data_IF_076955372864
#
_entry.id   IF_076955372864
#
_cell.length_a   1.000
_cell.length_b   1.000
_cell.length_c   1.000
_cell.angle_alpha   90.00
_cell.angle_beta   90.00
_cell.angle_gamma   90.00
#
_symmetry.space_group_name_H-M   'P 1'
#
loop_
_entity.id
_entity.type
_entity.pdbx_description
1 polymer ?
2 polymer ?
#
# COMPACT_ATOMS: atom_id res chain seq x y z
N UNK A 35 20.81 42.46 28.30
CA UNK A 35 19.55 41.72 28.59
C UNK A 35 18.93 41.17 27.30
N UNK A 36 19.21 41.81 26.17
CA UNK A 36 18.64 41.39 24.90
C UNK A 36 19.67 40.67 24.01
N UNK A 37 19.32 39.46 23.57
CA UNK A 37 20.16 38.70 22.66
C UNK A 37 19.69 38.89 21.23
N UNK A 38 18.43 39.34 21.10
CA UNK A 38 17.74 39.44 19.81
C UNK A 38 18.64 39.46 18.56
N UNK A 39 19.42 40.52 18.36
CA UNK A 39 20.25 40.62 17.15
C UNK A 39 20.78 39.26 16.69
N UNK A 40 20.07 38.66 15.75
CA UNK A 40 20.44 37.35 15.21
C UNK A 40 21.81 37.39 14.54
N UNK A 41 21.99 38.31 13.59
CA UNK A 41 23.28 38.47 12.93
C UNK A 41 24.36 38.23 13.98
N UNK A 42 24.26 39.00 15.06
CA UNK A 42 25.13 38.82 16.21
C UNK A 42 25.28 37.34 16.54
N UNK A 43 24.20 36.74 17.03
CA UNK A 43 24.20 35.32 17.40
C UNK A 43 24.73 34.43 16.29
N UNK A 44 24.44 34.81 15.05
CA UNK A 44 24.90 34.07 13.88
C UNK A 44 26.40 34.09 13.76
N UNK A 45 26.98 35.29 13.80
CA UNK A 45 28.42 35.42 13.80
C UNK A 45 28.99 34.69 15.00
N UNK A 46 28.29 34.79 16.12
CA UNK A 46 28.67 34.11 17.35
C UNK A 46 28.65 32.59 17.20
N UNK A 47 27.83 32.09 16.28
CA UNK A 47 27.68 30.65 16.11
C UNK A 47 28.85 30.03 15.34
N UNK A 48 29.06 30.50 14.12
CA UNK A 48 30.09 29.93 13.24
C UNK A 48 31.45 29.92 13.93
N UNK A 49 31.57 30.74 14.97
CA UNK A 49 32.77 30.76 15.80
C UNK A 49 32.98 29.38 16.42
N UNK A 51 31.80 26.45 15.27
CA UNK A 51 32.10 25.44 14.25
C UNK A 51 33.55 25.54 13.80
N UNK A 52 34.11 26.76 13.88
CA UNK A 52 35.48 27.01 13.47
C UNK A 52 36.49 26.56 14.52
N UNK A 53 36.09 26.62 15.79
CA UNK A 53 36.98 26.23 16.89
C UNK A 53 36.70 24.81 17.38
N UNK A 54 35.51 24.60 17.94
CA UNK A 54 35.15 23.29 18.47
C UNK A 54 34.96 22.26 17.35
N UNK A 55 34.95 22.74 16.10
CA UNK A 55 34.84 21.86 14.95
C UNK A 55 33.72 20.83 15.07
N UNK A 57 29.47 19.76 14.53
CA UNK A 57 28.47 19.87 13.47
C UNK A 57 27.60 21.12 13.64
N UNK A 58 27.45 21.88 12.55
CA UNK A 58 26.59 23.04 12.57
C UNK A 58 25.36 22.77 13.42
N UNK A 59 24.84 21.56 13.32
CA UNK A 59 23.66 21.16 14.08
C UNK A 59 23.98 21.15 15.57
N UNK A 60 24.78 20.19 16.00
CA UNK A 60 25.21 20.13 17.39
C UNK A 60 25.51 21.51 17.94
N UNK A 61 26.25 22.29 17.15
CA UNK A 61 26.61 23.65 17.53
C UNK A 61 25.37 24.42 17.98
N UNK A 62 24.54 24.79 17.03
CA UNK A 62 23.37 25.60 17.29
C UNK A 62 22.38 24.93 18.26
N UNK A 63 22.44 23.60 18.36
CA UNK A 63 21.66 22.91 19.37
C UNK A 63 22.16 23.30 20.74
N UNK A 64 23.48 23.49 20.83
CA UNK A 64 24.13 23.83 22.08
C UNK A 64 23.92 25.30 22.42
N UNK A 65 24.28 26.17 21.47
CA UNK A 65 24.09 27.61 21.64
C UNK A 65 22.76 27.89 22.31
N UNK A 66 21.71 27.24 21.83
CA UNK A 66 20.38 27.41 22.40
C UNK A 66 20.38 26.98 23.85
N UNK A 67 20.75 25.72 24.09
CA UNK A 67 20.75 25.17 25.43
C UNK A 67 21.46 26.09 26.42
N UNK A 68 22.64 26.55 26.01
CA UNK A 68 23.48 27.37 26.89
C UNK A 68 22.81 28.68 27.27
N UNK A 69 21.97 29.21 26.39
CA UNK A 69 21.25 30.43 26.69
C UNK A 69 19.83 30.20 27.16
N UNK A 70 19.47 28.93 27.35
CA UNK A 70 18.15 28.57 27.88
C UNK A 70 16.99 28.80 26.90
N UNK A 71 17.31 28.94 25.61
CA UNK A 71 16.27 29.08 24.59
C UNK A 71 15.79 27.71 24.11
N UNK A 72 14.47 27.48 24.16
CA UNK A 72 13.90 26.25 23.61
C UNK A 72 14.07 26.22 22.10
N UNK A 73 14.18 25.01 21.54
CA UNK A 73 14.38 24.86 20.10
C UNK A 73 13.20 25.48 19.35
N UNK A 74 12.03 25.45 19.98
CA UNK A 74 10.81 25.95 19.39
C UNK A 74 10.85 27.46 19.20
N UNK A 75 11.94 28.08 19.63
CA UNK A 75 12.09 29.53 19.51
C UNK A 75 13.30 29.90 18.68
N UNK A 76 13.91 28.91 18.04
CA UNK A 76 15.12 29.14 17.26
C UNK A 76 14.93 30.29 16.27
N UNK A 77 13.67 30.53 15.90
CA UNK A 77 13.37 31.50 14.86
C UNK A 77 13.76 32.94 15.21
N UNK A 78 13.53 33.32 16.46
CA UNK A 78 13.82 34.69 16.94
C UNK A 78 15.27 34.90 17.40
N UNK A 79 16.06 33.84 17.45
CA UNK A 79 17.42 33.95 17.98
C UNK A 79 18.47 33.50 16.97
N UNK A 80 18.05 32.69 16.01
CA UNK A 80 18.99 32.15 15.03
C UNK A 80 18.79 32.77 13.66
N UNK A 81 19.91 33.14 13.00
CA UNK A 81 19.88 33.74 11.67
C UNK A 81 19.54 32.70 10.60
N UNK A 82 18.54 32.99 9.79
CA UNK A 82 18.10 32.05 8.74
C UNK A 82 19.23 31.77 7.74
N UNK A 83 20.34 32.46 7.91
CA UNK A 83 21.53 32.16 7.12
C UNK A 83 22.20 30.90 7.63
N UNK A 84 22.30 30.78 8.96
CA UNK A 84 22.96 29.63 9.57
C UNK A 84 22.08 28.38 9.53
N UNK A 85 20.77 28.58 9.63
CA UNK A 85 19.81 27.49 9.45
C UNK A 85 20.11 26.74 8.15
N UNK A 86 20.11 27.48 7.05
CA UNK A 86 20.41 26.90 5.73
C UNK A 86 21.56 25.89 5.81
N UNK A 87 22.54 26.19 6.64
CA UNK A 87 23.72 25.36 6.73
C UNK A 87 23.48 24.13 7.59
N UNK A 88 22.33 24.11 8.28
CA UNK A 88 21.89 22.92 8.99
C UNK A 88 21.11 22.03 8.03
N UNK A 89 20.10 22.62 7.40
CA UNK A 89 19.34 21.95 6.35
C UNK A 89 20.28 21.15 5.44
N UNK A 90 21.42 21.76 5.11
CA UNK A 90 22.40 21.11 4.26
C UNK A 90 22.94 19.84 4.91
N UNK A 91 23.40 19.95 6.16
CA UNK A 91 23.90 18.80 6.89
C UNK A 91 22.86 17.68 6.94
N UNK A 92 21.62 18.06 7.19
CA UNK A 92 20.52 17.10 7.34
C UNK A 92 20.42 16.19 6.12
N UNK A 93 20.36 16.81 4.95
CA UNK A 93 20.29 16.07 3.70
C UNK A 93 21.53 15.20 3.52
N UNK A 94 22.70 15.84 3.50
CA UNK A 94 23.95 15.12 3.31
C UNK A 94 24.09 13.94 4.27
N UNK A 95 23.33 13.98 5.37
CA UNK A 95 23.44 12.94 6.38
C UNK A 95 22.18 12.09 6.45
N UNK A 96 21.18 12.46 5.66
CA UNK A 96 19.92 11.73 5.62
C UNK A 96 19.25 11.64 6.98
N UNK A 97 19.23 12.74 7.73
CA UNK A 97 18.61 12.74 9.05
C UNK A 97 17.10 12.82 8.92
N UNK A 98 16.63 13.04 7.70
CA UNK A 98 15.21 13.29 7.48
C UNK A 98 14.57 12.26 6.55
N UNK A 99 13.24 12.15 6.63
CA UNK A 99 12.49 11.29 5.74
C UNK A 99 12.58 11.83 4.32
N UNK A 100 12.91 10.96 3.35
CA UNK A 100 12.94 11.39 1.97
C UNK A 100 11.75 12.28 1.65
N UNK A 101 10.62 11.97 2.29
CA UNK A 101 9.39 12.73 2.10
C UNK A 101 9.59 14.23 2.35
N UNK A 102 10.39 14.56 3.36
CA UNK A 102 10.59 15.96 3.74
C UNK A 102 11.74 16.61 2.99
N UNK A 103 12.71 15.80 2.57
CA UNK A 103 13.82 16.30 1.78
C UNK A 103 13.31 17.02 0.53
N UNK A 104 12.34 16.40 -0.13
CA UNK A 104 11.76 16.98 -1.34
C UNK A 104 11.11 18.35 -1.09
N UNK A 105 10.21 18.41 -0.11
CA UNK A 105 9.59 19.68 0.26
C UNK A 105 10.07 20.19 1.62
N UNK B 2 18.05 -26.02 -1.72
CA UNK B 2 17.21 -24.91 -2.16
C UNK B 2 15.87 -24.97 -1.45
N UNK B 3 15.37 -23.81 -1.04
CA UNK B 3 14.14 -23.75 -0.28
C UNK B 3 13.56 -22.37 -0.31
N UNK B 4 12.26 -22.29 -0.08
CA UNK B 4 11.57 -21.01 -0.04
C UNK B 4 11.45 -20.55 1.41
N UNK B 5 12.22 -19.53 1.77
CA UNK B 5 12.22 -18.98 3.11
C UNK B 5 11.19 -17.86 3.22
N UNK B 6 10.12 -18.10 3.98
CA UNK B 6 9.08 -17.09 4.17
C UNK B 6 9.45 -16.10 5.28
N UNK B 7 9.62 -14.83 4.89
CA UNK B 7 9.94 -13.75 5.83
C UNK B 7 8.79 -12.76 5.91
N UNK B 8 8.38 -12.42 7.13
CA UNK B 8 7.22 -11.55 7.34
C UNK B 8 7.59 -10.19 7.92
N UNK B 9 6.87 -9.17 7.49
CA UNK B 9 7.03 -7.85 8.08
C UNK B 9 5.68 -7.38 8.62
N UNK B 10 5.62 -7.13 9.91
CA UNK B 10 4.37 -6.75 10.55
C UNK B 10 4.39 -5.32 11.06
N UNK B 11 3.29 -4.60 10.84
CA UNK B 11 3.14 -3.27 11.38
C UNK B 11 1.95 -3.25 12.32
N UNK B 12 2.20 -2.86 13.56
CA UNK B 12 1.18 -2.85 14.59
C UNK B 12 0.83 -1.44 15.04
N UNK B 13 -0.10 -1.35 15.99
CA UNK B 13 -0.34 -0.13 16.74
C UNK B 13 0.56 -0.15 17.96
N UNK B 14 1.27 0.96 18.18
CA UNK B 14 2.14 1.09 19.34
C UNK B 14 1.45 1.99 20.35
N UNK B 15 1.98 2.02 21.56
CA UNK B 15 1.55 3.01 22.53
C UNK B 15 1.93 4.40 22.04
N UNK B 16 2.89 4.45 21.12
CA UNK B 16 3.37 5.71 20.57
C UNK B 16 2.79 6.01 19.19
N UNK B 17 1.72 5.31 18.82
CA UNK B 17 1.11 5.50 17.51
C UNK B 17 1.34 4.34 16.57
N UNK B 18 0.75 4.42 15.37
CA UNK B 18 0.75 3.33 14.39
C UNK B 18 2.01 3.30 13.55
N UNK B 19 2.46 2.09 13.22
CA UNK B 19 3.63 1.90 12.35
C UNK B 19 3.22 2.06 10.90
N UNK B 20 4.18 2.30 10.02
CA UNK B 20 3.89 2.46 8.60
C UNK B 20 4.79 1.58 7.75
N UNK B 21 4.22 0.98 6.71
CA UNK B 21 5.00 0.30 5.72
C UNK B 21 5.18 1.24 4.55
N UNK B 22 6.43 1.62 4.29
CA UNK B 22 6.69 2.72 3.38
C UNK B 22 8.11 2.74 2.86
N UNK B 23 8.32 3.51 1.81
CA UNK B 23 9.65 3.76 1.28
C UNK B 23 10.21 5.03 1.91
N UNK B 24 9.38 5.70 2.72
CA UNK B 24 9.73 6.98 3.31
C UNK B 24 10.53 6.76 4.59
N UNK B 25 11.71 6.18 4.46
CA UNK B 25 12.51 5.77 5.60
C UNK B 25 13.74 6.63 5.74
N UNK B 26 13.98 7.13 6.97
CA UNK B 26 15.10 8.01 7.25
C UNK B 26 16.35 7.22 7.64
N UNK B 27 17.51 7.83 7.43
CA UNK B 27 18.78 7.25 7.87
C UNK B 27 19.29 6.13 6.96
N UNK B 28 18.81 6.09 5.73
CA UNK B 28 19.26 5.11 4.76
C UNK B 28 19.46 5.77 3.39
N UNK B 29 20.57 5.44 2.73
CA UNK B 29 20.92 6.07 1.47
C UNK B 29 19.93 5.78 0.35
N UNK B 30 20.10 6.49 -0.77
CA UNK B 30 19.27 6.25 -1.94
C UNK B 30 19.50 4.84 -2.47
N UNK B 31 20.73 4.35 -2.27
CA UNK B 31 21.10 3.01 -2.69
C UNK B 31 20.06 2.00 -2.24
N UNK B 32 19.76 2.01 -0.94
CA UNK B 32 18.82 1.05 -0.36
C UNK B 32 17.40 1.30 -0.83
N UNK B 33 16.94 2.54 -0.67
CA UNK B 33 15.56 2.89 -1.03
C UNK B 33 15.29 2.72 -2.51
N UNK B 34 16.35 2.74 -3.30
CA UNK B 34 16.23 2.62 -4.76
C UNK B 34 15.47 1.36 -5.17
N UNK B 35 15.84 0.24 -4.55
CA UNK B 35 15.35 -1.07 -4.97
C UNK B 35 13.88 -1.35 -4.62
N UNK B 36 13.22 -0.41 -3.96
CA UNK B 36 11.87 -0.63 -3.46
C UNK B 36 10.81 0.01 -4.34
N UNK B 37 9.58 -0.50 -4.28
CA UNK B 37 8.49 0.06 -5.06
C UNK B 37 7.80 1.21 -4.29
N UNK B 38 6.90 1.90 -4.98
CA UNK B 38 6.23 3.07 -4.40
C UNK B 38 5.68 2.76 -3.01
N UNK B 39 5.53 1.48 -2.71
CA UNK B 39 4.86 1.08 -1.48
C UNK B 39 5.86 0.63 -0.42
N UNK B 40 7.15 0.73 -0.75
CA UNK B 40 8.21 0.40 0.19
C UNK B 40 8.56 -1.08 0.21
N UNK B 41 7.97 -1.84 -0.71
CA UNK B 41 8.21 -3.27 -0.80
C UNK B 41 9.16 -3.62 -1.96
N UNK B 42 9.97 -4.65 -1.75
CA UNK B 42 10.96 -5.05 -2.76
C UNK B 42 10.27 -5.62 -3.98
N UNK B 43 10.96 -5.59 -5.12
CA UNK B 43 10.40 -6.09 -6.38
C UNK B 43 10.55 -7.60 -6.51
N UNK B 44 9.47 -8.26 -6.90
CA UNK B 44 9.51 -9.68 -7.22
C UNK B 44 10.54 -9.94 -8.31
N UNK B 45 11.40 -10.91 -8.09
CA UNK B 45 12.45 -11.22 -9.05
C UNK B 45 13.75 -10.50 -8.75
N UNK B 46 13.79 -9.79 -7.62
CA UNK B 46 14.99 -9.07 -7.23
C UNK B 46 16.05 -10.02 -6.68
N UNK B 47 17.30 -9.76 -7.02
CA UNK B 47 18.42 -10.55 -6.52
C UNK B 47 18.93 -9.94 -5.22
N UNK B 48 18.27 -10.25 -4.12
CA UNK B 48 18.60 -9.64 -2.83
C UNK B 48 19.70 -10.39 -2.09
N UNK B 49 20.48 -9.66 -1.31
CA UNK B 49 21.53 -10.24 -0.49
C UNK B 49 21.37 -9.81 0.97
N UNK B 50 22.06 -10.49 1.87
CA UNK B 50 22.00 -10.15 3.28
C UNK B 50 22.09 -8.64 3.48
N UNK B 51 21.20 -8.11 4.32
CA UNK B 51 21.22 -6.69 4.62
C UNK B 51 20.18 -5.88 3.85
N UNK B 52 20.04 -6.18 2.56
CA UNK B 52 19.09 -5.46 1.72
C UNK B 52 17.72 -5.38 2.38
N UNK B 53 17.01 -4.27 2.15
CA UNK B 53 15.67 -4.08 2.66
C UNK B 53 14.67 -4.81 1.80
N UNK B 54 13.83 -5.65 2.41
CA UNK B 54 12.79 -6.36 1.68
C UNK B 54 11.47 -5.62 1.83
N UNK B 55 11.22 -5.14 3.03
CA UNK B 55 10.01 -4.37 3.31
C UNK B 55 10.33 -3.19 4.21
N UNK B 56 10.10 -1.99 3.69
CA UNK B 56 10.30 -0.78 4.47
C UNK B 56 9.21 -0.55 5.51
N UNK B 57 9.61 -0.58 6.77
CA UNK B 57 8.70 -0.23 7.85
C UNK B 57 9.29 0.91 8.66
N UNK B 58 8.44 1.57 9.44
CA UNK B 58 8.86 2.73 10.21
C UNK B 58 8.09 2.78 11.52
N UNK B 59 8.77 3.22 12.58
CA UNK B 59 8.14 3.28 13.89
C UNK B 59 8.32 4.64 14.55
N UNK B 60 7.24 5.19 15.12
CA UNK B 60 7.26 6.44 15.87
C UNK B 60 8.23 6.39 17.03
N UNK B 61 8.92 7.50 17.30
CA UNK B 61 9.97 7.52 18.32
C UNK B 61 9.50 7.89 19.74
N UNK B 62 8.79 9.01 19.86
CA UNK B 62 8.30 9.46 21.17
C UNK B 62 9.30 10.28 21.95
N UNK B 63 8.82 11.39 22.51
CA UNK B 63 9.66 12.35 23.23
C UNK B 63 10.90 11.72 23.87
N UNK B 64 10.71 11.07 25.01
CA UNK B 64 11.80 10.44 25.74
C UNK B 64 13.02 10.17 24.87
N UNK B 65 12.79 9.72 23.64
CA UNK B 65 13.86 9.18 22.81
C UNK B 65 14.46 10.21 21.85
N UNK B 66 14.00 11.45 21.94
CA UNK B 66 14.43 12.47 21.01
C UNK B 66 15.65 13.23 21.51
N UNK B 67 16.76 13.09 20.79
CA UNK B 67 17.95 13.86 21.09
C UNK B 67 17.68 15.33 20.83
N UNK B 68 18.15 16.21 21.74
CA UNK B 68 17.97 17.64 21.53
C UNK B 68 18.40 18.08 20.13
N UNK B 69 19.32 17.35 19.52
CA UNK B 69 19.75 17.66 18.17
C UNK B 69 18.62 17.45 17.17
N UNK B 70 17.74 16.49 17.45
CA UNK B 70 16.60 16.25 16.57
C UNK B 70 15.34 17.00 17.00
N UNK B 71 15.28 17.40 18.26
CA UNK B 71 14.19 18.25 18.71
C UNK B 71 14.28 19.58 17.98
N UNK B 72 15.52 19.98 17.66
CA UNK B 72 15.77 21.26 17.01
C UNK B 72 15.35 21.22 15.56
N UNK B 73 15.83 20.22 14.82
CA UNK B 73 15.48 20.16 13.40
C UNK B 73 14.03 19.73 13.19
N UNK B 74 13.43 19.15 14.22
CA UNK B 74 11.99 18.91 14.20
C UNK B 74 11.27 20.24 14.22
N UNK B 75 11.83 21.20 14.96
CA UNK B 75 11.24 22.53 15.06
C UNK B 75 11.48 23.33 13.79
N UNK B 76 12.55 23.00 13.09
CA UNK B 76 12.89 23.70 11.85
C UNK B 76 12.04 23.24 10.68
N UNK B 77 11.76 21.94 10.61
CA UNK B 77 11.12 21.36 9.44
C UNK B 77 9.66 20.99 9.62
N UNK B 78 9.20 20.95 10.87
CA UNK B 78 7.81 20.61 11.14
C UNK B 78 7.71 19.27 11.84
N UNK B 79 6.53 19.00 12.40
CA UNK B 79 6.34 17.83 13.25
C UNK B 79 6.82 16.50 12.67
N UNK B 80 6.50 16.25 11.40
CA UNK B 80 6.78 14.95 10.79
C UNK B 80 8.17 14.87 10.16
N UNK B 81 9.14 15.53 10.76
CA UNK B 81 10.52 15.48 10.26
C UNK B 81 11.26 14.26 10.79
N UNK B 82 11.71 14.34 12.04
CA UNK B 82 12.34 13.20 12.70
C UNK B 82 11.32 12.52 13.61
N UNK B 83 10.19 12.13 13.03
CA UNK B 83 9.08 11.57 13.78
C UNK B 83 9.25 10.08 14.06
N UNK B 84 9.96 9.38 13.18
CA UNK B 84 9.96 7.92 13.21
C UNK B 84 11.35 7.33 13.01
N UNK B 85 11.51 6.08 13.46
CA UNK B 85 12.77 5.36 13.27
C UNK B 85 12.57 4.17 12.34
N UNK B 86 13.62 3.84 11.60
CA UNK B 86 13.61 2.74 10.65
C UNK B 86 13.53 1.39 11.35
N UNK B 87 12.43 0.66 11.12
CA UNK B 87 12.31 -0.68 11.66
C UNK B 87 11.91 -1.65 10.55
N UNK B 88 12.35 -1.35 9.34
CA UNK B 88 12.01 -2.15 8.18
C UNK B 88 12.60 -3.56 8.28
N UNK B 89 12.05 -4.48 7.48
CA UNK B 89 12.48 -5.88 7.46
C UNK B 89 13.58 -6.10 6.42
N UNK B 90 14.79 -6.41 6.89
CA UNK B 90 15.90 -6.65 5.98
C UNK B 90 16.18 -8.14 5.82
N UNK B 91 17.01 -8.48 4.85
CA UNK B 91 17.46 -9.85 4.68
C UNK B 91 18.49 -10.14 5.78
N UNK B 92 18.32 -11.28 6.47
CA UNK B 92 19.26 -11.66 7.53
C UNK B 92 20.68 -11.76 6.99
N UNK B 93 21.65 -11.77 7.89
CA UNK B 93 23.05 -11.89 7.47
C UNK B 93 23.36 -13.25 6.87
N UNK B 94 24.21 -13.26 5.85
CA UNK B 94 24.65 -14.51 5.22
C UNK B 94 23.73 -15.02 4.13
N UNK B 95 22.43 -14.90 4.33
CA UNK B 95 21.45 -15.41 3.36
C UNK B 95 21.47 -14.63 2.06
N UNK B 96 21.17 -15.33 0.97
CA UNK B 96 21.13 -14.74 -0.37
C UNK B 96 20.14 -15.50 -1.23
N UNK B 97 19.45 -14.79 -2.11
CA UNK B 97 18.45 -15.44 -2.96
C UNK B 97 17.71 -14.47 -3.86
N UNK B 98 16.51 -14.87 -4.28
CA UNK B 98 15.73 -14.04 -5.17
C UNK B 98 14.24 -14.08 -4.80
N UNK B 99 13.67 -12.90 -4.59
CA UNK B 99 12.27 -12.78 -4.24
C UNK B 99 11.44 -13.38 -5.36
N UNK B 100 10.53 -14.28 -5.00
CA UNK B 100 9.69 -14.91 -6.01
C UNK B 100 8.22 -14.62 -5.77
N UNK B 101 7.92 -14.00 -4.64
CA UNK B 101 6.55 -13.61 -4.33
C UNK B 101 6.44 -12.75 -3.08
N UNK B 102 5.48 -11.83 -3.09
CA UNK B 102 5.16 -11.04 -1.92
C UNK B 102 3.66 -11.14 -1.68
N UNK B 103 3.24 -11.04 -0.43
CA UNK B 103 1.83 -11.20 -0.12
C UNK B 103 1.43 -10.18 0.94
N UNK B 104 0.58 -9.24 0.56
CA UNK B 104 0.17 -8.18 1.46
C UNK B 104 -1.19 -8.45 2.08
N UNK B 105 -1.23 -8.53 3.40
CA UNK B 105 -2.48 -8.65 4.14
C UNK B 105 -2.78 -7.34 4.84
N UNK B 106 -4.00 -6.82 4.65
CA UNK B 106 -4.39 -5.56 5.27
C UNK B 106 -5.62 -5.76 6.13
N UNK B 107 -5.57 -5.22 7.34
CA UNK B 107 -6.67 -5.33 8.28
C UNK B 107 -7.89 -4.54 7.81
N UNK B 108 -9.07 -4.99 8.21
CA UNK B 108 -10.30 -4.28 7.90
C UNK B 108 -10.30 -2.90 8.54
N UNK B 109 -10.30 -1.87 7.70
CA UNK B 109 -10.34 -0.50 8.19
C UNK B 109 -9.21 0.36 7.67
N UNK B 110 -8.03 -0.23 7.54
CA UNK B 110 -6.85 0.51 7.12
C UNK B 110 -6.98 1.02 5.69
N UNK B 111 -6.52 2.24 5.45
CA UNK B 111 -6.54 2.82 4.12
C UNK B 111 -5.63 2.02 3.18
N UNK B 112 -6.18 1.61 2.04
CA UNK B 112 -5.43 0.83 1.07
C UNK B 112 -4.57 1.72 0.19
N UNK B 113 -3.26 1.45 0.13
CA UNK B 113 -2.37 2.28 -0.67
C UNK B 113 -2.59 2.08 -2.18
N UNK B 114 -1.74 2.71 -2.98
CA UNK B 114 -1.86 2.60 -4.42
C UNK B 114 -1.61 1.17 -4.88
N UNK B 115 -0.47 0.61 -4.48
CA UNK B 115 -0.12 -0.77 -4.81
C UNK B 115 -1.29 -1.71 -4.56
N UNK B 116 -1.83 -1.67 -3.34
CA UNK B 116 -2.92 -2.56 -2.96
C UNK B 116 -4.12 -2.42 -3.90
N UNK B 117 -4.48 -1.18 -4.21
CA UNK B 117 -5.67 -0.88 -5.00
C UNK B 117 -5.59 -1.45 -6.40
N UNK B 118 -4.51 -1.13 -7.11
CA UNK B 118 -4.29 -1.65 -8.45
C UNK B 118 -4.50 -3.17 -8.49
N UNK B 119 -3.92 -3.86 -7.51
CA UNK B 119 -4.11 -5.30 -7.38
C UNK B 119 -5.58 -5.61 -7.14
N UNK B 120 -6.19 -4.88 -6.22
CA UNK B 120 -7.62 -5.03 -5.96
C UNK B 120 -8.41 -4.77 -7.23
N UNK B 121 -8.13 -3.63 -7.85
CA UNK B 121 -8.77 -3.23 -9.09
C UNK B 121 -8.70 -4.34 -10.13
N UNK B 123 -8.16 -7.66 -9.68
CA UNK B 123 -8.90 -8.86 -9.29
C UNK B 123 -10.41 -8.68 -9.47
N UNK B 124 -10.87 -7.44 -9.54
CA UNK B 124 -12.28 -7.16 -9.76
C UNK B 124 -12.62 -7.36 -11.24
N UNK B 125 -11.79 -6.79 -12.11
CA UNK B 125 -11.97 -6.91 -13.54
C UNK B 125 -12.21 -8.37 -13.89
N UNK B 126 -11.42 -9.25 -13.27
CA UNK B 126 -11.51 -10.68 -13.53
C UNK B 126 -12.78 -11.28 -12.95
N UNK B 127 -12.92 -11.21 -11.63
CA UNK B 127 -14.13 -11.71 -10.99
C UNK B 127 -15.34 -11.41 -11.87
N UNK B 128 -15.32 -10.24 -12.50
CA UNK B 128 -16.39 -9.80 -13.38
C UNK B 128 -16.34 -10.58 -14.69
N UNK B 129 -15.20 -10.48 -15.38
CA UNK B 129 -14.99 -11.23 -16.61
C UNK B 129 -15.43 -12.70 -16.45
N UNK B 130 -14.88 -13.37 -15.45
CA UNK B 130 -15.27 -14.74 -15.14
C UNK B 130 -16.77 -14.94 -15.23
N UNK B 131 -17.54 -13.89 -14.94
CA UNK B 131 -18.99 -14.00 -14.97
C UNK B 131 -19.54 -13.94 -16.39
N UNK B 132 -19.04 -13.00 -17.17
CA UNK B 132 -19.52 -12.84 -18.53
C UNK B 132 -19.37 -14.15 -19.29
N UNK B 133 -18.16 -14.70 -19.27
CA UNK B 133 -17.90 -15.96 -19.94
C UNK B 133 -18.74 -17.09 -19.34
N UNK B 134 -18.88 -17.09 -18.01
CA UNK B 134 -19.80 -18.02 -17.38
C UNK B 134 -21.20 -17.89 -17.97
N UNK B 135 -21.66 -16.64 -18.10
CA UNK B 135 -23.02 -16.39 -18.58
C UNK B 135 -23.15 -16.66 -20.07
N UNK B 136 -22.12 -16.31 -20.83
CA UNK B 136 -22.14 -16.57 -22.26
C UNK B 136 -22.37 -18.03 -22.55
N UNK B 137 -21.65 -18.88 -21.81
CA UNK B 137 -21.83 -20.33 -21.89
C UNK B 137 -23.27 -20.72 -21.54
N UNK B 138 -23.75 -20.25 -20.40
CA UNK B 138 -25.09 -20.57 -19.93
C UNK B 138 -26.15 -20.29 -20.99
N UNK B 139 -26.03 -19.15 -21.66
CA UNK B 139 -26.97 -18.77 -22.71
C UNK B 139 -26.77 -19.64 -23.95
N UNK B 140 -25.61 -19.49 -24.58
CA UNK B 140 -25.27 -20.27 -25.77
C UNK B 140 -25.72 -21.73 -25.65
N UNK B 141 -25.67 -22.26 -24.43
CA UNK B 141 -26.11 -23.63 -24.19
C UNK B 141 -27.62 -23.74 -24.16
N UNK B 142 -28.22 -23.44 -23.01
CA UNK B 142 -29.67 -23.55 -22.85
C UNK B 142 -30.46 -23.00 -24.02
N UNK B 143 -30.00 -21.88 -24.58
CA UNK B 143 -30.72 -21.24 -25.68
C UNK B 143 -30.63 -22.02 -26.99
N UNK B 144 -29.57 -22.80 -27.16
CA UNK B 144 -29.48 -23.67 -28.32
C UNK B 144 -30.60 -24.69 -28.22
N UNK B 145 -30.89 -25.14 -27.01
CA UNK B 145 -31.94 -26.15 -26.80
C UNK B 145 -33.34 -25.56 -26.89
N UNK B 146 -33.53 -24.37 -26.33
CA UNK B 146 -34.84 -23.72 -26.40
C UNK B 146 -35.26 -23.62 -27.87
N UNK B 147 -34.37 -23.07 -28.69
CA UNK B 147 -34.62 -23.03 -30.13
C UNK B 147 -35.03 -24.41 -30.62
N UNK B 148 -34.11 -25.36 -30.55
CA UNK B 148 -34.39 -26.72 -30.96
C UNK B 148 -35.81 -27.13 -30.58
N UNK B 149 -36.09 -27.18 -29.28
CA UNK B 149 -37.42 -27.56 -28.79
C UNK B 149 -38.49 -26.63 -29.33
N UNK B 150 -38.14 -25.35 -29.47
CA UNK B 150 -39.07 -24.36 -30.01
C UNK B 150 -39.43 -24.73 -31.45
N UNK B 151 -38.44 -24.70 -32.34
CA UNK B 151 -38.64 -25.10 -33.73
C UNK B 151 -39.51 -26.36 -33.79
N UNK B 152 -38.99 -27.46 -33.25
CA UNK B 152 -39.76 -28.71 -33.19
C UNK B 152 -41.06 -28.48 -32.43
N UNK B 153 -42.17 -28.40 -33.17
CA UNK B 153 -43.47 -28.14 -32.57
C UNK B 153 -44.12 -26.88 -33.14
N UNK B 154 -43.39 -25.78 -33.08
CA UNK B 154 -43.85 -24.52 -33.65
C UNK B 154 -42.69 -23.79 -34.31
N UNK B 155 -42.35 -24.22 -35.52
CA UNK B 155 -41.15 -23.72 -36.19
C UNK B 155 -41.31 -22.32 -36.77
N UNK B 156 -40.50 -21.38 -36.28
CA UNK B 156 -40.35 -20.08 -36.93
C UNK B 156 -39.00 -20.03 -37.62
N UNK B 157 -38.48 -21.21 -37.96
CA UNK B 157 -37.19 -21.33 -38.62
C UNK B 157 -36.42 -20.01 -38.68
N UNK B 158 -36.70 -19.23 -39.72
CA UNK B 158 -35.96 -17.99 -39.97
C UNK B 158 -36.42 -16.84 -39.07
N UNK B 159 -37.73 -16.78 -38.83
CA UNK B 159 -38.31 -15.73 -37.99
C UNK B 159 -37.64 -15.67 -36.62
N UNK B 160 -37.52 -16.83 -35.99
CA UNK B 160 -37.03 -16.93 -34.62
C UNK B 160 -35.63 -16.34 -34.42
N UNK B 161 -34.72 -16.61 -35.34
CA UNK B 161 -33.33 -16.17 -35.19
C UNK B 161 -33.17 -14.65 -35.17
N UNK B 162 -34.20 -13.92 -35.57
CA UNK B 162 -34.13 -12.47 -35.64
C UNK B 162 -34.38 -11.79 -34.29
N UNK B 163 -35.62 -11.81 -33.81
CA UNK B 163 -35.95 -11.21 -32.54
C UNK B 163 -34.91 -11.55 -31.48
N UNK B 164 -34.42 -10.53 -30.75
CA UNK B 164 -33.41 -10.72 -29.72
C UNK B 164 -33.69 -11.93 -28.83
N UNK B 165 -32.63 -12.55 -28.33
CA UNK B 165 -32.73 -13.77 -27.54
C UNK B 165 -33.72 -13.65 -26.39
N UNK B 166 -33.79 -12.46 -25.80
CA UNK B 166 -34.66 -12.21 -24.64
C UNK B 166 -36.15 -12.28 -24.99
N UNK B 167 -36.46 -12.30 -26.29
CA UNK B 167 -37.85 -12.32 -26.74
C UNK B 167 -38.35 -13.74 -26.97
N UNK B 168 -37.42 -14.70 -26.93
CA UNK B 168 -37.77 -16.10 -27.13
C UNK B 168 -38.53 -16.62 -25.94
N UNK B 169 -38.03 -16.34 -24.74
CA UNK B 169 -38.69 -16.74 -23.51
C UNK B 169 -40.17 -16.38 -23.54
N UNK B 170 -40.49 -15.32 -24.29
CA UNK B 170 -41.85 -14.84 -24.43
C UNK B 170 -42.74 -15.84 -25.18
N UNK B 171 -42.40 -16.07 -26.45
CA UNK B 171 -43.20 -16.91 -27.33
C UNK B 171 -43.66 -18.20 -26.66
N UNK B 172 -44.88 -18.63 -26.98
CA UNK B 172 -45.45 -19.85 -26.42
C UNK B 172 -45.72 -20.92 -27.46
N UNK B 173 -45.96 -22.14 -27.01
CA UNK B 173 -46.15 -23.27 -27.90
C UNK B 173 -47.43 -24.04 -27.57
N UNK B 174 -48.08 -24.58 -28.61
CA UNK B 174 -49.30 -25.37 -28.43
C UNK B 174 -49.21 -26.23 -27.18
N UNK B 175 -50.13 -26.00 -26.25
CA UNK B 175 -50.18 -26.77 -25.01
C UNK B 175 -49.68 -28.19 -25.27
N UNK B 176 -48.86 -28.71 -24.38
CA UNK B 176 -48.18 -29.97 -24.63
C UNK B 176 -47.08 -30.16 -23.59
N UNK B 177 -46.62 -31.40 -23.43
CA UNK B 177 -45.48 -31.67 -22.56
C UNK B 177 -44.25 -30.93 -23.11
N UNK B 178 -44.37 -30.42 -24.32
CA UNK B 178 -43.30 -29.67 -24.96
C UNK B 178 -43.31 -28.22 -24.48
N UNK B 179 -44.41 -27.83 -23.83
CA UNK B 179 -44.51 -26.51 -23.20
C UNK B 179 -43.93 -26.57 -21.80
N UNK B 180 -43.96 -27.76 -21.20
CA UNK B 180 -43.37 -27.98 -19.89
C UNK B 180 -41.85 -28.04 -19.97
N UNK B 181 -41.34 -28.45 -21.12
CA UNK B 181 -39.91 -28.45 -21.35
C UNK B 181 -39.44 -27.00 -21.47
N UNK B 182 -40.20 -26.20 -22.20
CA UNK B 182 -39.90 -24.79 -22.38
C UNK B 182 -40.09 -24.05 -21.05
N UNK B 183 -40.82 -24.68 -20.14
CA UNK B 183 -41.06 -24.13 -18.81
C UNK B 183 -39.76 -24.21 -18.01
N UNK B 184 -39.26 -25.44 -17.86
CA UNK B 184 -38.06 -25.70 -17.05
C UNK B 184 -36.84 -24.93 -17.54
N UNK B 185 -36.63 -24.91 -18.85
CA UNK B 185 -35.51 -24.17 -19.40
C UNK B 185 -35.54 -22.73 -18.88
N UNK B 186 -36.71 -22.12 -18.89
CA UNK B 186 -36.89 -20.77 -18.37
C UNK B 186 -36.45 -20.71 -16.92
N UNK B 187 -37.09 -21.51 -16.07
CA UNK B 187 -36.71 -21.58 -14.66
C UNK B 187 -35.21 -21.76 -14.51
N UNK B 188 -34.69 -22.87 -15.04
CA UNK B 188 -33.26 -23.19 -14.96
C UNK B 188 -32.41 -21.95 -15.26
N UNK B 189 -32.58 -21.39 -16.45
CA UNK B 189 -31.79 -20.23 -16.84
C UNK B 189 -31.75 -19.19 -15.74
N UNK B 190 -32.89 -18.57 -15.46
CA UNK B 190 -32.98 -17.55 -14.42
C UNK B 190 -32.36 -18.03 -13.11
N UNK B 191 -32.88 -19.12 -12.56
CA UNK B 191 -32.39 -19.64 -11.30
C UNK B 191 -30.86 -19.72 -11.28
N UNK B 192 -30.28 -20.17 -12.38
CA UNK B 192 -28.82 -20.31 -12.47
C UNK B 192 -28.13 -18.97 -12.65
N UNK B 193 -28.55 -18.22 -13.66
CA UNK B 193 -28.01 -16.88 -13.88
C UNK B 193 -27.94 -16.12 -12.56
N UNK B 194 -29.05 -16.13 -11.81
CA UNK B 194 -29.09 -15.51 -10.50
C UNK B 194 -27.96 -16.01 -9.67
N UNK B 195 -27.97 -17.32 -9.40
CA UNK B 195 -26.94 -17.96 -8.61
C UNK B 195 -25.52 -17.53 -9.00
N UNK B 196 -25.25 -17.49 -10.31
CA UNK B 196 -23.93 -17.10 -10.77
C UNK B 196 -23.63 -15.66 -10.42
N UNK B 197 -24.65 -14.81 -10.47
CA UNK B 197 -24.49 -13.40 -10.17
C UNK B 197 -24.17 -13.16 -8.70
N UNK B 198 -24.96 -13.76 -7.81
CA UNK B 198 -24.73 -13.61 -6.38
C UNK B 198 -23.40 -14.24 -5.97
N UNK B 199 -22.71 -14.84 -6.93
CA UNK B 199 -21.38 -15.39 -6.71
C UNK B 199 -20.36 -14.30 -6.96
N UNK B 200 -20.64 -13.44 -7.93
CA UNK B 200 -19.78 -12.30 -8.21
C UNK B 200 -19.72 -11.43 -6.95
N UNK B 201 -20.86 -11.28 -6.30
CA UNK B 201 -20.93 -10.54 -5.05
C UNK B 201 -19.97 -11.12 -4.04
N UNK B 202 -20.27 -12.34 -3.58
CA UNK B 202 -19.44 -13.01 -2.60
C UNK B 202 -17.95 -12.89 -2.95
N UNK B 203 -17.65 -12.70 -4.22
CA UNK B 203 -16.27 -12.51 -4.65
C UNK B 203 -15.78 -11.10 -4.32
N UNK B 204 -16.50 -10.10 -4.80
CA UNK B 204 -16.17 -8.71 -4.52
C UNK B 204 -16.07 -8.46 -3.02
N UNK B 205 -17.04 -9.00 -2.29
CA UNK B 205 -17.03 -8.94 -0.83
C UNK B 205 -15.64 -9.31 -0.29
N UNK B 206 -15.11 -10.46 -0.73
CA UNK B 206 -13.81 -10.93 -0.26
C UNK B 206 -12.64 -10.07 -0.73
N UNK B 207 -12.66 -9.69 -2.01
CA UNK B 207 -11.55 -8.94 -2.57
C UNK B 207 -11.28 -7.66 -1.77
N UNK B 208 -12.32 -6.84 -1.63
CA UNK B 208 -12.19 -5.56 -0.93
C UNK B 208 -12.09 -5.70 0.59
N UNK B 209 -12.95 -6.54 1.17
CA UNK B 209 -12.96 -6.71 2.62
C UNK B 209 -11.55 -6.95 3.17
N UNK B 210 -11.30 -6.45 4.37
CA UNK B 210 -10.01 -6.60 5.02
C UNK B 210 -9.71 -8.04 5.39
N UNK B 211 -8.50 -8.27 5.88
CA UNK B 211 -8.09 -9.61 6.31
C UNK B 211 -8.18 -9.73 7.82
N UNK B 212 -8.61 -10.88 8.30
CA UNK B 212 -8.74 -11.09 9.74
C UNK B 212 -7.38 -11.31 10.40
N UNK B 213 -6.74 -10.22 10.79
CA UNK B 213 -5.44 -10.29 11.45
C UNK B 213 -5.59 -10.17 12.96
N UNK B 214 -4.50 -10.41 13.68
CA UNK B 214 -4.51 -10.34 15.13
C UNK B 214 -4.84 -8.94 15.63
N UNK B 215 -5.35 -8.84 16.87
CA UNK B 215 -5.60 -7.52 17.41
C UNK B 215 -4.29 -6.77 17.60
N UNK B 216 -4.24 -5.52 17.16
CA UNK B 216 -3.02 -4.73 17.25
C UNK B 216 -2.32 -4.57 15.92
N UNK B 217 -2.22 -5.66 15.18
CA UNK B 217 -1.57 -5.66 13.86
C UNK B 217 -2.42 -4.97 12.81
N UNK B 218 -1.79 -4.12 12.01
CA UNK B 218 -2.48 -3.33 10.99
C UNK B 218 -2.36 -3.96 9.63
N UNK B 219 -1.13 -4.33 9.27
CA UNK B 219 -0.91 -5.04 8.02
C UNK B 219 0.34 -5.92 8.06
N UNK B 220 0.28 -7.03 7.32
CA UNK B 220 1.40 -7.97 7.24
C UNK B 220 1.84 -8.15 5.80
N UNK B 221 3.15 -8.05 5.57
CA UNK B 221 3.71 -8.26 4.24
C UNK B 221 4.66 -9.44 4.26
N UNK B 222 4.26 -10.53 3.61
CA UNK B 222 5.05 -11.76 3.57
C UNK B 222 5.85 -11.85 2.29
N UNK B 223 7.17 -11.83 2.43
CA UNK B 223 8.06 -11.96 1.29
C UNK B 223 8.54 -13.40 1.17
N UNK B 224 8.51 -13.94 -0.04
CA UNK B 224 8.93 -15.32 -0.28
C UNK B 224 10.25 -15.36 -1.03
N UNK B 225 11.29 -15.81 -0.35
CA UNK B 225 12.64 -15.75 -0.86
C UNK B 225 13.18 -17.14 -1.19
N UNK B 226 13.78 -17.28 -2.37
CA UNK B 226 14.35 -18.55 -2.78
C UNK B 226 15.83 -18.62 -2.45
N UNK B 227 16.15 -19.35 -1.40
CA UNK B 227 17.52 -19.42 -0.90
C UNK B 227 18.23 -20.69 -1.38
N UNK B 228 19.43 -20.51 -1.92
CA UNK B 228 20.26 -21.65 -2.35
C UNK B 228 21.38 -21.89 -1.35
#
# INVERSE_FOLDING_TARGET
>A
GPHXTQFSLNDIRPVDETGLSEKELSIKKEKDEIAKLLDRQENGFIIEKXVEEFGXSYLEATTAFLEENSIPETQFAKFIPSGIIEKIQSEAIDENLLRPSVVRCEKTNTLDFLL
>B
XIHIQELACVSRDTKLGPEEITADIPNVGEAALSKLDESGIVYIGAEVTGGDILVGKVTPKGETQLTPEEKLLRAIFGEKASDVKDSSLRVPNGVSGTVIDVQVFTRDGVEKDKRALEIEEXQLKQAKKDLSEELQILEAGLFSRIRAVLVAGGVEAEKLDKLPRDRWLELGLTDEEKQNQLEQLAEQYDELKHEFEKKLEAKRRKITQGDDLAPGVLKIVKVYLAVK
#
